data_IF_942727026168
#
_entry.id   IF_942727026168
#
_cell.length_a   1.000
_cell.length_b   1.000
_cell.length_c   1.000
_cell.angle_alpha   90.00
_cell.angle_beta   90.00
_cell.angle_gamma   90.00
#
_symmetry.space_group_name_H-M   'P 1'
#
loop_
_entity.id
_entity.type
_entity.pdbx_description
1 polymer ?
#
# COMPACT_ATOMS: atom_id res chain seq x y z
N UNK A 1 -6.35 -1.34 -25.11
CA UNK A 1 -6.89 -1.56 -24.13
C UNK A 1 -8.27 -1.78 -23.00
N UNK A 2 -7.36 -2.97 -21.96
CA UNK A 2 -8.57 -3.82 -21.45
C UNK A 2 -9.28 -3.17 -20.18
N UNK A 3 -10.60 -3.02 -20.06
CA UNK A 3 -11.47 -2.19 -19.42
C UNK A 3 -11.45 -2.77 -18.02
N UNK A 4 -10.73 -1.83 -17.47
CA UNK A 4 -10.11 -1.23 -16.05
C UNK A 4 -11.80 -1.82 -15.16
N UNK A 5 -11.93 -3.21 -15.15
CA UNK A 5 -13.13 -3.60 -13.82
C UNK A 5 -12.96 -2.73 -12.93
N UNK A 6 -14.34 -1.58 -12.26
CA UNK A 6 -14.73 -1.19 -11.58
C UNK A 6 -14.54 -2.23 -10.47
N UNK A 7 -13.74 -2.20 -9.46
CA UNK A 7 -13.74 -3.39 -7.73
C UNK A 7 -12.83 -4.06 -8.05
N UNK A 8 -12.29 -4.52 -9.08
CA UNK A 8 -11.05 -5.44 -9.13
C UNK A 8 -9.44 -5.15 -8.86
N UNK A 9 -8.63 -4.99 -8.36
CA UNK A 9 -7.16 -5.39 -8.04
C UNK A 9 -6.72 -4.88 -9.19
N UNK A 10 -5.78 -3.75 -9.51
CA UNK A 10 -4.93 -3.84 -11.01
C UNK A 10 -3.96 -4.57 -11.04
N UNK A 11 -3.26 -5.10 -11.99
CA UNK A 11 -1.91 -5.96 -11.65
C UNK A 11 -1.03 -5.25 -10.86
N UNK A 12 -0.31 -5.97 -10.10
CA UNK A 12 1.05 -5.43 -8.91
C UNK A 12 2.25 -5.01 -10.01
N UNK A 13 2.34 -3.76 -10.13
CA UNK A 13 3.48 -2.85 -10.24
C UNK A 13 4.54 -2.58 -9.99
N UNK A 14 5.69 -2.26 -10.11
CA UNK A 14 5.93 -1.23 -9.41
C UNK A 14 5.86 0.04 -8.92
N UNK A 15 6.05 0.54 -8.32
CA UNK A 15 5.94 2.08 -7.45
C UNK A 15 6.46 2.83 -8.08
N UNK A 16 5.68 3.88 -8.66
CA UNK A 16 6.11 5.38 -8.91
C UNK A 16 6.96 6.45 -7.23
N UNK A 17 7.67 7.40 -7.61
CA UNK A 17 8.09 8.01 -6.43
C UNK A 17 7.03 8.28 -6.03
N UNK A 18 5.84 8.91 -6.64
CA UNK A 18 4.60 9.32 -6.09
C UNK A 18 4.11 8.27 -4.81
N UNK A 19 4.00 7.26 -5.26
CA UNK A 19 3.75 6.15 -4.55
C UNK A 19 4.24 6.18 -3.42
N UNK A 20 5.56 5.91 -3.57
CA UNK A 20 6.31 6.31 -2.08
C UNK A 20 5.98 7.32 -1.11
N UNK A 21 5.92 8.41 -1.84
CA UNK A 21 5.88 9.36 -1.13
C UNK A 21 4.21 9.46 -0.73
N UNK A 22 3.13 8.48 -1.21
CA UNK A 22 1.72 8.39 -0.23
C UNK A 22 2.45 7.84 1.23
N UNK A 23 2.74 6.69 0.38
CA UNK A 23 3.34 5.49 1.81
C UNK A 23 3.66 6.49 3.25
N UNK A 24 4.95 7.35 2.76
CA UNK A 24 5.40 8.18 3.49
C UNK A 24 4.82 9.26 4.36
N UNK A 25 3.78 9.52 3.92
CA UNK A 25 2.83 10.50 4.04
C UNK A 25 1.84 9.48 5.45
N UNK A 26 1.60 8.33 4.99
CA UNK A 26 0.99 7.35 6.30
C UNK A 26 1.77 6.33 6.87
N UNK A 27 3.58 6.51 7.12
CA UNK A 27 4.26 5.99 7.71
C UNK A 27 4.43 6.28 8.98
N UNK A 28 3.85 7.40 9.70
CA UNK A 28 3.72 7.51 11.05
C UNK A 28 2.62 6.21 11.81
N UNK A 29 1.50 6.81 11.02
CA UNK A 29 0.47 5.64 11.31
C UNK A 29 0.55 4.38 11.00
N UNK A 30 1.43 3.94 10.26
CA UNK A 30 1.76 2.39 9.86
C UNK A 30 2.42 1.88 11.03
N UNK A 31 3.59 2.77 11.75
CA UNK A 31 4.08 2.31 12.57
C UNK A 31 3.68 1.89 13.76
N UNK A 32 2.26 3.46 13.91
CA UNK A 32 1.96 3.05 15.26
C UNK A 32 0.66 1.80 15.45
N UNK A 33 0.07 1.58 13.95
CA UNK A 33 -0.72 0.40 13.82
C UNK A 33 -0.45 -1.02 14.16
N UNK A 34 1.18 -1.02 13.40
CA UNK A 34 1.73 -2.22 13.73
C UNK A 34 2.64 -2.17 15.19
N UNK A 35 2.42 -1.40 16.35
CA UNK A 35 3.40 -0.98 17.22
C UNK A 35 4.74 -1.49 17.81
N UNK A 36 5.41 -1.02 16.36
CA UNK A 36 6.85 -1.45 16.42
C UNK A 36 7.37 -0.39 15.98
N UNK A 37 8.76 0.25 15.82
CA UNK A 37 9.79 0.72 14.83
C UNK A 37 10.27 -0.19 13.62
N UNK A 38 10.12 0.71 12.45
CA UNK A 38 10.98 -0.23 11.39
C UNK A 38 11.72 0.89 11.04
N UNK A 39 12.86 0.04 10.59
CA UNK A 39 14.59 0.46 10.19
C UNK A 39 14.53 0.98 8.72
N UNK A 40 13.34 0.19 7.67
CA UNK A 40 13.25 0.87 6.53
C UNK A 40 11.76 0.97 6.25
N UNK A 41 11.58 1.63 5.11
CA UNK A 41 10.34 2.15 4.80
C UNK A 41 10.13 2.29 2.92
N UNK A 42 10.30 0.88 2.53
CA UNK A 42 10.74 1.41 1.03
C UNK A 42 9.46 0.52 0.35
N UNK A 43 8.71 1.22 -0.46
CA UNK A 43 7.75 0.46 -1.40
C UNK A 43 8.38 -0.42 -2.50
N UNK A 44 7.98 -1.59 -2.65
CA UNK A 44 8.24 -2.61 -3.70
C UNK A 44 7.28 -2.90 -4.70
N UNK A 45 5.84 -2.91 -4.43
CA UNK A 45 4.83 -3.27 -5.36
C UNK A 45 4.04 -2.39 -4.98
N UNK A 46 3.12 -2.26 -5.99
CA UNK A 46 1.71 -1.80 -5.66
C UNK A 46 0.72 -1.96 -6.69
N UNK A 47 -0.38 -2.16 -6.12
CA UNK A 47 -2.27 -2.55 -6.92
C UNK A 47 -2.98 -1.25 -6.46
N UNK A 48 -3.93 -1.34 -7.22
CA UNK A 48 -4.68 -0.08 -7.37
C UNK A 48 -5.82 -0.83 -7.35
N UNK A 49 -7.24 -0.07 -6.90
CA UNK A 49 -8.12 -0.71 -7.33
C UNK A 49 -9.01 0.88 -6.85
N UNK A 50 -10.38 1.04 -8.35
CA UNK A 50 -11.19 2.08 -8.66
C UNK A 50 -12.15 1.91 -7.41
N UNK A 51 -12.68 2.69 -6.63
CA UNK A 51 -13.93 2.68 -5.69
C UNK A 51 -14.50 4.16 -5.94
N UNK A 52 -15.33 4.39 -5.09
CA UNK A 52 -15.60 6.23 -4.91
C UNK A 52 -14.58 6.84 -4.66
N UNK A 53 -13.69 6.73 -5.29
CA UNK A 53 -11.79 7.43 -4.72
C UNK A 53 -11.01 6.03 -5.34
N UNK A 54 -9.85 5.77 -4.51
CA UNK A 54 -8.90 5.14 -5.38
C UNK A 54 -8.52 4.38 -3.96
N UNK A 55 -8.21 3.34 -3.90
CA UNK A 55 -7.56 2.40 -2.75
C UNK A 55 -5.96 1.92 -3.76
N UNK A 56 -4.97 1.85 -3.18
CA UNK A 56 -3.60 2.14 -3.01
C UNK A 56 -3.25 0.44 -1.96
N UNK A 57 -2.87 -0.33 -2.61
CA UNK A 57 -2.11 -1.39 -2.35
C UNK A 57 -0.62 -1.30 -2.01
N UNK A 58 -0.07 -1.16 -0.88
CA UNK A 58 1.89 -1.26 -1.40
C UNK A 58 2.35 -1.86 -0.46
N UNK A 59 3.31 -2.99 -1.03
CA UNK A 59 3.51 -3.69 -0.37
C UNK A 59 5.20 -3.08 -0.02
N UNK A 60 5.32 -3.04 1.84
CA UNK A 60 6.19 -2.15 2.10
C UNK A 60 7.20 -2.96 2.56
N UNK A 61 8.49 -3.16 1.97
CA UNK A 61 9.92 -3.42 3.04
C UNK A 61 10.31 -2.70 4.28
N UNK A 62 10.19 -3.41 5.44
CA UNK A 62 10.55 -2.69 6.54
C UNK A 62 11.81 -3.41 7.46
N UNK A 63 12.35 -4.24 7.42
CA UNK A 63 13.04 -4.70 7.24
C UNK A 63 14.07 -5.51 6.41
N UNK A 64 15.07 -6.51 6.70
CA UNK A 64 16.09 -7.71 5.26
C UNK A 64 14.69 -8.20 5.32
N UNK A 65 13.90 -9.05 5.36
CA UNK A 65 13.08 -10.23 5.18
C UNK A 65 11.70 -9.99 5.49
N UNK A 66 11.60 -8.75 5.96
CA UNK A 66 10.60 -8.42 6.11
C UNK A 66 9.65 -7.06 5.88
N UNK A 67 7.96 -7.53 5.33
CA UNK A 67 7.38 -6.96 4.87
C UNK A 67 5.93 -6.44 5.75
N UNK A 68 5.45 -5.41 5.31
CA UNK A 68 4.04 -4.77 5.31
C UNK A 68 3.45 -4.59 3.98
N UNK A 69 2.00 -4.86 4.12
CA UNK A 69 0.84 -4.25 3.30
C UNK A 69 0.00 -3.71 4.00
N UNK A 70 0.15 -1.71 3.24
CA UNK A 70 -0.58 -1.02 3.19
C UNK A 70 -1.61 -0.96 2.59
N UNK A 71 -3.00 -0.67 3.09
CA UNK A 71 -3.77 -0.08 2.26
C UNK A 71 -4.29 1.48 2.64
N UNK A 72 -4.04 2.21 1.14
CA UNK A 72 -3.91 3.84 1.52
C UNK A 72 -5.49 3.86 0.61
N UNK A 73 -6.76 4.65 1.43
CA UNK A 73 -7.86 5.55 0.85
C UNK A 73 -7.27 6.69 0.12
N UNK A 74 -7.52 7.08 -1.22
CA UNK A 74 -7.04 8.56 -1.87
C UNK A 74 -8.54 8.40 -1.92
N UNK A 75 -9.44 9.58 -1.46
CA UNK A 75 -10.66 10.22 -1.82
C UNK A 75 -10.47 10.71 -3.15
N UNK A 76 -12.06 11.86 -3.59
CA UNK A 76 -11.90 11.81 -5.13
C UNK A 76 -11.95 13.33 -4.77
N UNK A 77 -11.46 14.06 -3.80
CA UNK A 77 -10.93 15.59 -3.50
C UNK A 77 -9.44 15.62 -2.83
N UNK A 78 -9.00 13.93 -2.97
CA UNK A 78 -7.20 13.84 -2.89
C UNK A 78 -6.43 13.70 -1.77
N UNK A 79 -7.65 13.79 -0.43
CA UNK A 79 -7.24 13.21 0.94
C UNK A 79 -6.72 11.81 1.25
N UNK A 80 -5.42 11.70 1.28
CA UNK A 80 -5.06 10.23 1.78
C UNK A 80 -5.19 10.19 3.45
N UNK A 81 -5.67 9.06 3.39
CA UNK A 81 -5.68 8.45 4.65
C UNK A 81 -5.60 6.68 4.83
N UNK A 82 -4.56 6.31 5.91
CA UNK A 82 -4.55 5.14 5.72
C UNK A 82 -5.67 4.27 6.56
N UNK A 83 -6.04 3.25 5.36
CA UNK A 83 -7.27 2.64 5.69
C UNK A 83 -6.88 1.01 6.74
N UNK A 84 -5.87 0.30 6.24
CA UNK A 84 -5.42 -1.07 6.70
C UNK A 84 -3.90 -1.01 6.73
N UNK A 85 -3.72 -2.06 7.90
CA UNK A 85 -2.39 -2.21 7.54
C UNK A 85 -2.20 -3.80 8.11
N UNK A 86 -1.21 -4.81 7.29
CA UNK A 86 -1.09 -6.24 7.51
C UNK A 86 0.58 -6.14 7.58
N UNK A 87 0.50 -6.28 8.74
CA UNK A 87 2.01 -7.09 9.32
C UNK A 87 2.62 -8.63 8.83
N UNK A 88 3.49 -8.92 9.71
CA UNK A 88 3.88 -10.38 8.94
C UNK A 88 3.95 -10.79 7.15
N UNK A 89 4.10 -9.98 6.70
CA UNK A 89 4.27 -10.53 5.24
C UNK A 89 5.67 -10.75 4.87
N UNK A 90 5.34 -11.38 4.32
CA UNK A 90 7.15 -12.35 2.97
C UNK A 90 7.53 -11.43 2.01
N UNK A 91 8.13 -11.65 0.74
CA UNK A 91 8.84 -10.96 -0.36
C UNK A 91 8.01 -11.54 -1.31
N UNK A 92 7.00 -13.40 -1.07
CA UNK A 92 6.26 -13.95 -1.70
C UNK A 92 4.70 -14.15 -1.62
N UNK A 93 4.15 -12.95 -0.48
CA UNK A 93 3.12 -12.70 -0.18
C UNK A 93 2.84 -11.31 -1.31
N UNK A 94 1.51 -12.42 -2.12
CA UNK A 94 0.74 -11.65 -2.80
C UNK A 94 -0.11 -10.32 -2.62
N UNK A 95 0.05 -9.50 -2.91
CA UNK A 95 -0.59 -8.05 -3.26
C UNK A 95 -2.34 -8.56 -3.40
N UNK A 96 -3.40 -8.72 -2.64
CA UNK A 96 -4.85 -9.33 -2.53
C UNK A 96 -4.87 -8.15 -1.92
N UNK A 97 -6.70 -7.99 -2.03
CA UNK A 97 -7.51 -7.42 -1.09
C UNK A 97 -7.65 -7.93 0.37
N UNK A 98 -7.56 -6.67 1.28
CA UNK A 98 -7.76 -7.40 2.64
C UNK A 98 -7.97 -5.76 3.50
#
# INVERSE_FOLDING_TARGET
MAPKKVGGLSEVREPTAEEQKLADQVKEDAVKKIGRNVSTFKVVQVSTQVVAGTNYFLKVKVACDEFIHIRIYKDLKGKVELSNVKDCQTKDSPLVHF
#
